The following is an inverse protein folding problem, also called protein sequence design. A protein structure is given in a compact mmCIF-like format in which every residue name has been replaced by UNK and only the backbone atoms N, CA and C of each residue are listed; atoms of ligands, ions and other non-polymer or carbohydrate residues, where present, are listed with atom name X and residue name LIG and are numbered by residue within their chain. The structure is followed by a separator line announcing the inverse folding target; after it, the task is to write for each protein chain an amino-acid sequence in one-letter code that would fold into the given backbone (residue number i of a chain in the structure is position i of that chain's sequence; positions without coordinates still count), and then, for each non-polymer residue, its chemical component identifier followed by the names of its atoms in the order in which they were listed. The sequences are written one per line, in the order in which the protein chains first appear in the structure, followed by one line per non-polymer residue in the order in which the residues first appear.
data_IF_773521194898
#
_entry.id   IF_773521194898
#
_cell.length_a   1.000
_cell.length_b   1.000
_cell.length_c   1.000
_cell.angle_alpha   90.00
_cell.angle_beta   90.00
_cell.angle_gamma   90.00
#
_symmetry.space_group_name_H-M   'P 1'
#
loop_
_entity.id
_entity.type
_entity.pdbx_description
1 polymer ?
#
# COMPACT_ATOMS: atom_id res chain seq x y z
N UNK A 1 -23.31 12.78 -24.58
CA UNK A 1 -23.09 13.17 -23.03
C UNK A 1 -23.43 13.48 -21.75
N UNK A 2 -23.67 12.72 -20.68
CA UNK A 2 -24.73 12.64 -20.12
C UNK A 2 -24.41 13.71 -19.35
N UNK A 3 -24.91 14.72 -19.39
CA UNK A 3 -24.89 15.89 -17.98
C UNK A 3 -25.02 15.65 -16.80
N UNK A 4 -24.11 15.54 -15.37
CA UNK A 4 -24.71 15.04 -14.57
C UNK A 4 -25.51 16.29 -13.68
N UNK A 5 -26.73 15.54 -13.24
CA UNK A 5 -27.96 16.58 -12.75
C UNK A 5 -27.75 17.43 -11.83
N UNK A 6 -26.37 18.20 -11.32
CA UNK A 6 -26.00 18.65 -10.14
C UNK A 6 -25.78 20.18 -10.40
N UNK A 7 -25.68 20.71 -9.76
CA UNK A 7 -25.21 22.39 -9.56
C UNK A 7 -23.82 22.32 -9.70
N UNK A 8 -23.02 23.53 -10.52
CA UNK A 8 -21.68 23.23 -10.32
C UNK A 8 -21.01 23.44 -9.00
N UNK A 9 -21.56 24.01 -8.59
CA UNK A 9 -20.85 24.08 -6.78
C UNK A 9 -20.79 22.67 -6.11
N UNK A 10 -22.47 21.75 -6.56
CA UNK A 10 -22.61 20.92 -6.01
C UNK A 10 -21.19 19.50 -6.68
N UNK A 11 -20.86 20.00 -7.87
CA UNK A 11 -20.10 19.42 -8.57
C UNK A 11 -18.77 19.23 -7.85
N UNK A 12 -18.42 20.54 -7.29
CA UNK A 12 -16.85 21.05 -6.60
C UNK A 12 -17.09 20.22 -5.14
N UNK A 13 -17.72 20.56 -4.39
CA UNK A 13 -18.09 19.86 -3.22
C UNK A 13 -18.10 17.84 -3.24
N UNK A 14 -18.21 17.82 -4.39
CA UNK A 14 -17.96 16.48 -4.72
C UNK A 14 -16.63 15.60 -5.14
N UNK A 15 -15.86 16.79 -6.07
CA UNK A 15 -14.08 16.80 -6.33
C UNK A 15 -13.39 16.72 -4.89
N UNK A 16 -13.94 17.75 -4.43
CA UNK A 16 -12.86 18.12 -3.05
C UNK A 16 -13.36 16.84 -1.85
N UNK A 17 -14.40 16.40 -2.14
CA UNK A 17 -14.21 14.81 -1.14
C UNK A 17 -13.79 13.42 -1.90
N UNK A 18 -13.60 13.55 -3.03
CA UNK A 18 -12.97 12.72 -3.59
C UNK A 18 -11.25 12.70 -3.14
N UNK A 19 -11.02 13.95 -3.42
CA UNK A 19 -9.82 14.53 -3.02
C UNK A 19 -9.27 14.28 -2.06
N UNK A 20 -9.87 14.41 -0.83
CA UNK A 20 -10.10 14.50 0.38
C UNK A 20 -9.69 12.80 0.68
N UNK A 21 -10.78 11.92 0.21
CA UNK A 21 -10.22 10.75 0.44
C UNK A 21 -9.33 10.04 -0.07
N UNK A 22 -8.80 10.15 -1.66
CA UNK A 22 -8.05 9.97 -1.86
C UNK A 22 -6.55 10.43 -1.30
N UNK A 23 -6.50 11.00 -0.64
CA UNK A 23 -5.62 12.32 0.34
C UNK A 23 -4.85 11.16 1.12
N UNK A 24 -6.35 11.31 1.91
CA UNK A 24 -6.67 10.77 3.42
C UNK A 24 -6.02 8.95 3.16
N UNK A 25 -6.00 8.11 2.48
CA UNK A 25 -5.56 6.67 1.58
C UNK A 25 -4.18 7.16 1.24
N UNK A 26 -3.76 7.40 0.49
CA UNK A 26 -2.49 7.93 0.27
C UNK A 26 -1.72 8.00 1.45
N UNK A 27 -1.93 8.95 2.32
CA UNK A 27 -1.17 8.97 4.06
C UNK A 27 -1.30 7.84 4.73
N UNK A 28 -2.31 7.41 4.98
CA UNK A 28 -2.59 5.86 5.41
C UNK A 28 -1.35 5.24 4.65
N UNK A 29 -1.39 4.89 3.43
CA UNK A 29 -0.83 3.89 3.03
C UNK A 29 0.69 3.91 3.14
N UNK A 30 1.60 5.44 3.27
CA UNK A 30 2.19 5.71 3.36
C UNK A 30 3.03 5.63 4.73
N UNK A 31 2.13 5.75 5.85
CA UNK A 31 1.94 5.39 6.87
C UNK A 31 2.02 3.67 7.60
N UNK A 32 1.56 2.82 6.99
CA UNK A 32 1.43 1.54 6.75
C UNK A 32 2.69 1.04 6.30
N UNK A 33 3.41 1.35 5.21
CA UNK A 33 4.57 0.99 4.33
C UNK A 33 5.68 1.66 5.39
N UNK A 34 6.06 2.80 6.05
CA UNK A 34 7.11 3.26 6.97
C UNK A 34 6.86 2.26 8.04
N UNK A 35 5.93 2.73 8.85
CA UNK A 35 5.90 1.41 9.86
C UNK A 35 6.27 0.22 9.43
N UNK A 36 5.79 -0.28 8.91
CA UNK A 36 6.50 -1.91 8.81
C UNK A 36 7.65 -2.11 7.28
N UNK A 37 8.24 -0.87 7.58
CA UNK A 37 9.51 -1.11 6.55
C UNK A 37 10.30 -1.84 6.56
N UNK A 38 10.53 -2.62 7.29
CA UNK A 38 11.40 -3.93 7.46
C UNK A 38 11.03 -4.70 6.75
N UNK A 39 10.23 -5.06 6.49
CA UNK A 39 8.67 -5.94 6.57
C UNK A 39 8.79 -5.97 4.61
N UNK A 40 8.55 -4.86 4.51
CA UNK A 40 8.68 -4.23 3.06
C UNK A 40 10.26 -4.56 2.25
N UNK A 41 11.13 -4.22 2.85
CA UNK A 41 13.00 -4.97 2.35
C UNK A 41 12.65 -5.53 2.29
N UNK A 42 12.28 -6.37 3.22
CA UNK A 42 12.27 -8.33 3.19
C UNK A 42 11.43 -8.57 1.70
N UNK A 43 10.42 -8.19 1.57
CA UNK A 43 9.33 -9.17 0.63
C UNK A 43 10.17 -8.62 -0.69
N UNK A 44 10.91 -7.47 -0.68
CA UNK A 44 11.84 -6.56 -1.60
C UNK A 44 12.54 -7.64 -2.42
N UNK A 45 13.94 -7.57 -1.25
CA UNK A 45 14.90 -8.81 -1.33
C UNK A 45 14.74 -10.02 -1.90
N UNK A 46 13.34 -10.72 -1.36
CA UNK A 46 12.70 -11.78 -1.92
C UNK A 46 12.48 -11.92 -3.41
N UNK A 47 11.77 -11.14 -3.56
CA UNK A 47 11.32 -11.01 -5.26
C UNK A 47 12.07 -10.46 -5.81
N UNK A 48 13.19 -9.96 -5.69
CA UNK A 48 14.39 -9.96 -6.02
C UNK A 48 15.80 -10.95 -6.42
N UNK A 49 15.55 -12.10 -5.93
CA UNK A 49 16.03 -13.29 -5.78
C UNK A 49 15.17 -13.68 -6.23
N UNK A 50 13.88 -14.28 -6.53
CA UNK A 50 12.91 -15.82 -6.57
C UNK A 50 11.75 -15.20 -7.95
N UNK A 51 12.08 -13.87 -8.33
CA UNK A 51 10.75 -13.37 -9.16
C UNK A 51 9.55 -13.28 -9.07
N UNK A 52 9.18 -14.38 -8.34
CA UNK A 52 7.71 -13.97 -7.62
C UNK A 52 7.39 -14.84 -6.61
N UNK A 53 6.49 -14.95 -5.99
CA UNK A 53 5.86 -14.86 -4.49
C UNK A 53 4.75 -15.15 -4.36
N UNK A 54 4.79 -16.50 -3.35
CA UNK A 54 3.26 -17.18 -3.50
C UNK A 54 2.41 -16.68 -2.51
N UNK A 55 1.51 -16.57 -1.92
CA UNK A 55 0.46 -16.66 -0.59
C UNK A 55 1.21 -16.91 0.61
N UNK A 56 1.75 -17.88 0.61
CA UNK A 56 1.82 -18.91 1.72
C UNK A 56 3.67 -18.30 2.23
N UNK A 57 4.45 -17.89 1.17
CA UNK A 57 6.02 -17.51 1.18
C UNK A 57 5.67 -16.60 1.56
N UNK A 58 4.40 -15.03 0.91
CA UNK A 58 4.77 -13.96 1.43
C UNK A 58 4.52 -14.19 3.13
N UNK A 59 3.39 -14.75 3.78
CA UNK A 59 2.92 -14.68 5.07
C UNK A 59 4.51 -15.13 6.12
N UNK A 60 4.96 -15.92 5.25
CA UNK A 60 6.50 -16.41 5.62
C UNK A 60 7.20 -15.07 6.16
N UNK A 61 7.54 -14.77 5.22
CA UNK A 61 8.64 -13.39 5.29
C UNK A 61 7.71 -12.46 6.06
N UNK A 62 6.70 -12.01 5.82
CA UNK A 62 6.15 -10.90 6.96
C UNK A 62 5.70 -11.22 8.34
N UNK A 63 5.74 -12.51 8.59
CA UNK A 63 5.44 -12.77 9.94
C UNK A 63 6.95 -13.11 10.53
N UNK A 64 7.94 -13.23 9.70
CA UNK A 64 9.16 -13.39 10.25
C UNK A 64 10.18 -12.39 11.31
N UNK A 65 9.86 -12.29 12.82
CA UNK A 65 10.87 -11.78 13.81
C UNK A 65 11.68 -12.55 13.84
N UNK A 66 12.13 -13.49 13.41
CA UNK A 66 12.96 -14.42 13.53
C UNK A 66 14.56 -14.65 12.53
N UNK A 67 14.77 -14.25 11.34
CA UNK A 67 15.96 -13.89 10.34
C UNK A 67 16.64 -12.90 10.85
N UNK A 68 17.00 -12.53 11.78
CA UNK A 68 18.40 -11.76 12.67
C UNK A 68 19.57 -12.90 12.64
N UNK A 69 20.01 -13.47 11.51
CA UNK A 69 21.41 -14.31 11.82
C UNK A 69 20.83 -15.78 11.29
N UNK A 70 21.74 -16.00 10.46
CA UNK A 70 22.15 -17.40 10.39
C UNK A 70 21.77 -18.19 8.49
N UNK A 71 22.94 -18.03 7.49
CA UNK A 71 23.86 -18.92 7.77
C UNK A 71 25.13 -18.45 6.47
N UNK A 72 26.08 -17.95 7.38
CA UNK A 72 27.36 -18.14 6.70
C UNK A 72 27.64 -17.93 5.21
#
# INVERSE_FOLDING_TARGET
AQAKPYSEQVAAQIDEEVKSIVDAAYERCEDILSRDQKHLIAVAEFLLAHETMSAEEFEAVFTDEAAGHDKI
#
